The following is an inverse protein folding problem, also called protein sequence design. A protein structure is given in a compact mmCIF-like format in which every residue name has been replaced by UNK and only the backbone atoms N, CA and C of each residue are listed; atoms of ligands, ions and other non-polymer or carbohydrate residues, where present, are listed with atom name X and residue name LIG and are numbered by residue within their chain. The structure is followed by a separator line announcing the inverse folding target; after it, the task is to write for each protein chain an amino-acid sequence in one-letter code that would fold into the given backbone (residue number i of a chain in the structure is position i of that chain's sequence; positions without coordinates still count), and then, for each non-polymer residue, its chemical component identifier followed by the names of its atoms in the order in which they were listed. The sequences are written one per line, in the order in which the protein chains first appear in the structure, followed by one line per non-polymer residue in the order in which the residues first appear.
data_IF_852756460471
#
_entry.id   IF_852756460471
#
_cell.length_a   1.000
_cell.length_b   1.000
_cell.length_c   1.000
_cell.angle_alpha   90.00
_cell.angle_beta   90.00
_cell.angle_gamma   90.00
#
_symmetry.space_group_name_H-M   'P 1'
#
loop_
_entity.id
_entity.type
_entity.pdbx_description
1 polymer ?
#
# COMPACT_ATOMS: atom_id res chain seq x y z
N UNK A 1 72.26 -4.64 5.81
CA UNK A 1 72.38 -5.52 7.09
C UNK A 1 71.66 -3.91 7.81
N UNK A 2 70.94 -4.15 9.07
CA UNK A 2 69.68 -3.49 9.61
C UNK A 2 68.88 -3.65 8.95
N UNK A 3 67.61 -4.05 9.37
CA UNK A 3 66.14 -4.07 9.30
C UNK A 3 65.15 -6.16 9.29
N UNK A 4 65.49 -6.73 10.02
CA UNK A 4 64.80 -7.79 10.48
C UNK A 4 64.16 -8.08 12.23
N UNK A 5 63.62 -7.75 12.46
CA UNK A 5 63.65 -8.01 14.01
C UNK A 5 62.09 -7.33 14.28
N UNK A 6 60.77 -7.83 14.08
CA UNK A 6 59.43 -7.67 14.70
C UNK A 6 58.66 -8.60 13.73
N UNK A 7 58.66 -9.49 13.27
CA UNK A 7 57.60 -10.56 13.06
C UNK A 7 57.64 -11.73 13.68
N UNK A 8 57.63 -12.21 14.51
CA UNK A 8 57.35 -13.37 14.76
C UNK A 8 56.32 -13.86 16.56
N UNK A 9 55.15 -13.64 16.18
CA UNK A 9 54.21 -13.35 17.41
C UNK A 9 52.70 -13.29 17.47
N UNK A 10 52.45 -14.18 15.93
CA UNK A 10 51.08 -14.55 15.75
C UNK A 10 50.83 -15.83 15.19
N UNK A 11 51.96 -16.78 14.95
CA UNK A 11 51.78 -18.25 14.38
C UNK A 11 52.48 -19.05 15.32
N UNK A 12 51.25 -19.76 16.29
CA UNK A 12 51.34 -21.38 16.96
C UNK A 12 50.43 -21.65 17.86
N UNK A 13 49.52 -21.92 18.14
CA UNK A 13 49.02 -22.66 19.15
C UNK A 13 47.32 -23.09 18.83
N UNK A 14 47.79 -24.08 17.84
CA UNK A 14 46.96 -25.04 17.34
C UNK A 14 46.25 -25.76 18.77
N UNK A 15 45.17 -26.72 18.87
CA UNK A 15 44.55 -27.51 19.67
C UNK A 15 43.96 -27.60 20.86
N UNK A 16 42.92 -28.11 21.69
CA UNK A 16 41.56 -28.32 20.74
C UNK A 16 40.82 -29.12 21.57
N UNK A 17 39.52 -28.61 22.01
CA UNK A 17 38.41 -29.73 22.69
C UNK A 17 36.85 -29.27 22.82
N UNK A 18 36.24 -29.67 21.56
CA UNK A 18 35.21 -30.51 21.67
C UNK A 18 33.94 -30.19 22.83
N UNK A 19 32.48 -30.09 21.77
CA UNK A 19 31.25 -30.31 22.29
C UNK A 19 30.49 -29.06 22.36
N UNK A 20 29.55 -28.32 21.46
CA UNK A 20 27.65 -28.45 21.16
C UNK A 20 27.56 -28.56 19.58
N UNK A 21 27.18 -29.74 19.78
CA UNK A 21 26.08 -30.03 18.72
C UNK A 21 24.63 -29.14 18.36
N UNK A 22 24.51 -28.54 17.26
CA UNK A 22 23.01 -28.45 16.83
C UNK A 22 23.42 -26.54 16.45
N UNK A 23 24.07 -26.70 15.53
CA UNK A 23 23.84 -25.52 15.05
C UNK A 23 22.60 -25.07 13.68
N UNK A 24 21.60 -25.04 14.23
CA UNK A 24 19.86 -25.07 13.77
C UNK A 24 20.27 -23.70 12.95
N UNK A 25 20.74 -24.00 11.33
CA UNK A 25 20.35 -23.31 10.52
C UNK A 25 19.19 -22.77 10.76
N UNK A 26 18.77 -21.62 11.13
CA UNK A 26 17.98 -20.71 11.21
C UNK A 26 18.59 -19.59 10.19
N UNK A 27 18.18 -18.81 9.31
CA UNK A 27 18.20 -17.55 8.86
C UNK A 27 17.80 -16.91 9.62
N UNK A 28 18.69 -16.07 10.36
CA UNK A 28 19.17 -15.05 11.44
C UNK A 28 18.53 -14.03 10.19
N UNK A 29 17.21 -13.26 10.13
CA UNK A 29 17.15 -12.05 9.52
C UNK A 29 17.95 -11.40 9.86
N UNK A 30 19.17 -10.57 8.95
CA UNK A 30 19.83 -9.37 9.90
C UNK A 30 19.35 -7.96 10.17
N UNK A 31 19.00 -8.06 11.34
CA UNK A 31 18.12 -6.73 12.20
C UNK A 31 18.01 -5.66 11.66
N UNK A 32 19.05 -5.39 10.43
CA UNK A 32 18.99 -4.38 9.83
C UNK A 32 17.56 -3.95 8.77
N UNK A 33 17.31 -5.13 8.43
CA UNK A 33 16.16 -4.36 7.64
C UNK A 33 14.69 -3.58 7.89
N UNK A 34 14.87 -3.24 9.05
CA UNK A 34 14.36 -1.61 9.66
C UNK A 34 14.11 -0.30 9.54
N UNK A 35 15.61 -0.35 8.34
CA UNK A 35 15.74 0.64 7.81
C UNK A 35 14.70 1.37 7.37
N UNK A 36 14.12 2.56 8.30
CA UNK A 36 13.80 3.73 7.79
C UNK A 36 12.79 4.08 6.79
N UNK A 37 11.49 3.54 6.52
CA UNK A 37 10.41 4.45 5.96
C UNK A 37 10.68 5.85 5.68
N UNK A 38 11.75 6.24 5.01
CA UNK A 38 11.98 7.34 4.98
C UNK A 38 11.56 7.49 3.54
N UNK A 39 10.17 7.92 2.89
CA UNK A 39 9.95 8.37 1.69
C UNK A 39 10.61 9.66 1.75
N UNK A 40 11.70 9.46 0.78
CA UNK A 40 12.47 10.78 -0.16
C UNK A 40 11.12 11.42 -0.78
N UNK A 41 10.10 12.18 -0.25
CA UNK A 41 9.52 12.47 -1.52
C UNK A 41 10.33 13.00 -2.37
N UNK A 42 10.83 12.34 -3.35
CA UNK A 42 11.11 12.61 -4.89
C UNK A 42 10.31 13.19 -5.26
N UNK A 43 9.59 14.62 -5.11
CA UNK A 43 9.30 15.96 -6.20
C UNK A 43 9.79 15.25 -8.17
N UNK A 44 9.37 14.21 -8.60
CA UNK A 44 8.94 14.49 -10.19
C UNK A 44 8.17 15.60 -10.30
N UNK A 45 8.24 16.63 -11.04
CA UNK A 45 7.17 17.61 -10.96
C UNK A 45 6.05 16.81 -12.08
N UNK A 46 4.96 17.95 -11.77
CA UNK A 46 3.62 17.76 -12.98
C UNK A 46 4.27 16.80 -14.19
N UNK A 47 3.65 15.89 -14.53
CA UNK A 47 4.20 15.03 -15.70
C UNK A 47 2.97 15.82 -16.62
N UNK A 48 3.41 16.66 -17.62
CA UNK A 48 2.47 17.58 -17.95
C UNK A 48 2.03 16.67 -19.48
N UNK A 49 2.54 16.07 -19.50
CA UNK A 49 1.51 15.11 -21.16
C UNK A 49 0.46 14.14 -20.51
N UNK A 50 0.34 14.01 -19.59
CA UNK A 50 -1.05 12.96 -18.93
C UNK A 50 -1.49 13.97 -18.40
N UNK A 51 -1.18 15.02 -18.02
CA UNK A 51 -2.10 16.10 -17.10
C UNK A 51 -2.89 17.01 -18.61
N UNK A 52 -2.55 17.24 -19.83
CA UNK A 52 -2.89 17.48 -21.29
C UNK A 52 -3.96 16.76 -21.39
N UNK A 53 -3.83 15.64 -21.54
CA UNK A 53 -4.68 14.26 -21.97
C UNK A 53 -6.06 14.26 -20.65
N UNK A 54 -5.51 14.60 -19.77
CA UNK A 54 -6.75 14.66 -18.68
C UNK A 54 -7.71 15.86 -18.81
N UNK A 55 -7.32 16.63 -18.94
CA UNK A 55 -7.85 18.30 -19.67
C UNK A 55 -8.92 18.37 -20.90
N UNK A 56 -8.20 17.61 -21.89
CA UNK A 56 -8.57 17.61 -23.09
C UNK A 56 -9.76 16.55 -23.56
N UNK A 57 -9.89 15.70 -22.42
CA UNK A 57 -11.13 14.81 -22.61
C UNK A 57 -12.15 15.65 -21.71
N UNK A 58 -12.13 16.13 -20.85
CA UNK A 58 -13.28 17.27 -20.70
C UNK A 58 -13.46 18.00 -21.38
N UNK A 59 -12.48 18.75 -21.93
CA UNK A 59 -12.32 20.11 -22.97
C UNK A 59 -13.42 19.08 -24.47
N UNK A 60 -13.16 18.24 -24.84
CA UNK A 60 -13.83 17.90 -25.78
C UNK A 60 -15.04 17.44 -26.28
N UNK A 61 -15.53 16.59 -24.86
CA UNK A 61 -16.97 16.47 -24.25
C UNK A 61 -17.91 17.49 -24.04
N UNK A 62 -16.91 19.06 -23.92
CA UNK A 62 -18.12 19.80 -23.49
C UNK A 62 -18.23 20.76 -25.30
N UNK A 63 -16.98 20.83 -25.91
CA UNK A 63 -17.24 21.31 -26.73
C UNK A 63 -17.42 20.85 -28.56
N UNK A 64 -16.96 19.52 -28.33
CA UNK A 64 -17.44 19.23 -29.56
C UNK A 64 -18.34 17.95 -29.57
N UNK A 65 -19.10 17.82 -28.47
CA UNK A 65 -20.28 17.18 -28.11
C UNK A 65 -21.45 17.86 -28.14
N UNK A 66 -22.47 17.82 -29.17
CA UNK A 66 -23.49 18.71 -29.00
C UNK A 66 -24.35 18.44 -27.82
N UNK A 67 -25.09 19.40 -26.76
CA UNK A 67 -25.49 18.77 -26.09
C UNK A 67 -26.97 18.85 -26.08
N UNK A 68 -27.41 17.48 -25.33
CA UNK A 68 -29.04 16.96 -25.56
C UNK A 68 -29.63 17.56 -25.37
N UNK A 69 -30.95 18.13 -25.82
CA UNK A 69 -31.89 19.39 -25.37
C UNK A 69 -32.61 18.72 -23.98
N UNK A 70 -32.92 17.73 -23.21
CA UNK A 70 -32.92 17.10 -22.44
C UNK A 70 -32.09 17.94 -20.96
N UNK A 71 -30.90 18.14 -21.09
CA UNK A 71 -29.88 18.33 -20.02
C UNK A 71 -29.68 19.56 -19.80
N UNK A 72 -29.93 19.50 -18.77
CA UNK A 72 -29.76 21.82 -18.18
C UNK A 72 -27.75 21.69 -18.55
N UNK A 73 -27.04 22.85 -18.96
CA UNK A 73 -25.97 23.38 -19.58
C UNK A 73 -25.11 23.55 -18.42
N UNK A 74 -25.74 23.27 -16.84
CA UNK A 74 -24.99 22.96 -15.70
C UNK A 74 -24.82 21.80 -15.23
N UNK A 75 -25.39 20.72 -15.76
CA UNK A 75 -25.48 19.44 -15.30
C UNK A 75 -24.50 18.80 -16.80
N UNK A 76 -24.21 18.95 -18.05
CA UNK A 76 -23.44 18.52 -18.96
C UNK A 76 -21.73 19.38 -18.93
N UNK A 77 -22.01 20.46 -17.77
CA UNK A 77 -20.58 20.98 -17.44
C UNK A 77 -19.73 19.95 -16.29
N UNK A 78 -20.90 19.55 -15.11
CA UNK A 78 -20.11 18.76 -14.16
C UNK A 78 -20.04 17.49 -14.20
N UNK A 79 -20.60 16.99 -15.39
CA UNK A 79 -19.80 15.54 -16.33
C UNK A 79 -18.49 15.72 -16.72
N UNK A 80 -18.77 16.36 -17.44
CA UNK A 80 -17.37 17.08 -17.91
C UNK A 80 -16.22 17.21 -17.69
N UNK A 81 -16.74 17.85 -16.26
CA UNK A 81 -15.78 17.81 -15.14
C UNK A 81 -15.53 16.71 -14.02
N UNK A 82 -16.77 15.74 -14.04
CA UNK A 82 -16.43 14.56 -13.66
C UNK A 82 -15.83 13.25 -14.50
N UNK A 83 -15.89 13.66 -15.93
CA UNK A 83 -15.22 12.59 -16.43
C UNK A 83 -13.44 13.16 -16.57
N UNK A 84 -13.15 14.24 -16.89
CA UNK A 84 -11.89 14.86 -16.68
C UNK A 84 -11.27 14.38 -15.13
N UNK A 85 -12.64 14.33 -13.86
CA UNK A 85 -11.21 14.13 -12.95
C UNK A 85 -11.14 12.30 -12.61
N UNK A 86 -12.39 11.76 -13.47
CA UNK A 86 -11.88 10.19 -13.78
C UNK A 86 -10.69 9.72 -14.34
N UNK A 87 -10.53 10.13 -16.02
CA UNK A 87 -9.31 10.65 -16.27
C UNK A 87 -8.38 11.00 -15.72
N UNK A 88 -7.92 11.59 -15.02
CA UNK A 88 -6.81 11.88 -13.97
C UNK A 88 -6.52 11.06 -13.32
N UNK A 89 -7.52 10.36 -12.57
CA UNK A 89 -7.58 8.95 -11.81
C UNK A 89 -6.74 8.24 -12.52
N UNK A 90 -6.94 7.76 -13.79
CA UNK A 90 -6.39 6.95 -14.41
C UNK A 90 -4.95 7.04 -14.85
N UNK A 91 -4.68 8.29 -15.29
CA UNK A 91 -3.31 9.01 -15.76
C UNK A 91 -2.27 9.24 -14.71
N UNK A 92 -3.20 9.32 -13.57
CA UNK A 92 -1.94 9.60 -12.59
C UNK A 92 -1.11 11.22 -12.53
N UNK A 93 -1.58 11.93 -13.38
CA UNK A 93 -0.51 13.06 -13.63
C UNK A 93 0.16 13.91 -12.31
N UNK A 94 -0.43 13.92 -11.40
CA UNK A 94 -0.09 14.32 -10.19
C UNK A 94 -0.93 13.68 -8.63
N UNK A 95 -0.17 13.32 -7.47
CA UNK A 95 -1.03 12.85 -6.25
C UNK A 95 -2.44 13.29 -6.40
N UNK A 96 -3.32 12.23 -6.10
CA UNK A 96 -4.02 12.11 -5.72
C UNK A 96 -4.97 13.40 -5.34
N UNK A 97 -4.42 13.80 -4.12
CA UNK A 97 -4.80 14.91 -3.37
C UNK A 97 -4.64 16.78 -4.03
N UNK A 98 -3.80 16.26 -4.29
CA UNK A 98 -3.57 17.94 -5.52
C UNK A 98 -4.73 17.60 -6.85
N UNK A 99 -4.62 16.90 -7.09
CA UNK A 99 -5.62 16.73 -8.39
C UNK A 99 -7.04 16.75 -8.20
N UNK A 100 -7.26 16.30 -6.87
CA UNK A 100 -8.79 16.68 -6.16
C UNK A 100 -8.96 17.92 -6.24
N UNK A 101 -8.42 18.83 -5.34
CA UNK A 101 -7.97 20.18 -5.35
C UNK A 101 -8.21 21.02 -6.63
N UNK A 102 -7.33 20.82 -7.69
CA UNK A 102 -7.61 21.25 -9.23
C UNK A 102 -8.73 21.01 -9.86
N UNK A 103 -9.48 19.58 -9.48
CA UNK A 103 -10.70 19.89 -10.24
C UNK A 103 -11.98 20.30 -9.38
N UNK A 104 -11.59 20.17 -7.92
CA UNK A 104 -12.25 21.34 -7.42
C UNK A 104 -12.53 22.89 -7.63
N UNK A 105 -11.12 23.40 -7.81
CA UNK A 105 -11.22 24.80 -8.03
C UNK A 105 -11.61 25.31 -9.48
N UNK A 106 -11.21 24.37 -10.29
CA UNK A 106 -12.13 24.32 -11.68
C UNK A 106 -13.87 24.12 -11.97
N UNK A 107 -14.58 23.81 -10.53
CA UNK A 107 -15.85 23.82 -10.65
C UNK A 107 -16.11 24.88 -10.15
N UNK A 108 -15.32 25.61 -9.26
CA UNK A 108 -15.91 26.87 -8.53
C UNK A 108 -15.57 28.24 -9.49
N UNK A 109 -14.33 28.06 -10.14
CA UNK A 109 -14.57 28.91 -11.50
C UNK A 109 -15.19 28.91 -12.54
N UNK A 110 -15.86 27.66 -12.96
CA UNK A 110 -16.70 27.88 -13.87
C UNK A 110 -18.04 27.67 -13.59
N UNK A 111 -18.07 28.14 -11.96
CA UNK A 111 -20.01 28.52 -11.02
C UNK A 111 -20.49 27.42 -11.59
N UNK A 112 -20.27 26.00 -11.47
CA UNK A 112 -21.10 24.84 -11.83
C UNK A 112 -21.38 24.50 -10.18
N UNK A 113 -21.55 24.54 -9.67
CA UNK A 113 -21.41 24.53 -7.89
C UNK A 113 -20.97 25.79 -7.26
N UNK A 114 -21.89 26.23 -6.08
CA UNK A 114 -21.71 27.33 -5.38
C UNK A 114 -20.03 26.68 -4.13
N UNK A 115 -19.94 27.65 -3.77
CA UNK A 115 -18.67 27.23 -2.36
C UNK A 115 -19.15 26.37 -1.41
N UNK A 116 -20.27 26.43 -0.88
CA UNK A 116 -20.91 25.61 0.43
C UNK A 116 -21.23 23.94 0.00
N UNK A 117 -21.78 23.60 -1.42
CA UNK A 117 -21.71 22.75 -2.43
C UNK A 117 -20.61 22.20 -2.43
N UNK A 118 -19.60 22.44 -2.73
CA UNK A 118 -18.33 22.22 -3.34
C UNK A 118 -17.75 21.77 -2.11
N UNK A 119 -17.98 21.90 -0.73
CA UNK A 119 -17.12 21.72 0.74
C UNK A 119 -17.99 20.96 0.79
N UNK A 120 -19.10 20.56 1.01
CA UNK A 120 -20.17 20.11 2.07
C UNK A 120 -19.53 18.49 1.92
N UNK A 121 -19.09 17.85 0.99
CA UNK A 121 -18.80 16.79 0.89
C UNK A 121 -17.07 16.87 2.38
N UNK A 122 -16.09 17.56 2.15
CA UNK A 122 -15.23 17.29 3.36
C UNK A 122 -15.91 17.45 4.68
N UNK A 123 -17.19 17.98 5.05
CA UNK A 123 -18.04 17.77 6.09
C UNK A 123 -18.87 16.45 6.58
N UNK A 124 -18.81 15.97 5.97
CA UNK A 124 -19.38 14.55 5.73
C UNK A 124 -18.81 13.59 7.07
N UNK A 125 -19.73 12.75 7.98
CA UNK A 125 -19.17 12.23 9.14
C UNK A 125 -19.03 11.21 8.97
N UNK A 126 -18.97 10.58 7.52
CA UNK A 126 -18.55 9.27 7.26
C UNK A 126 -16.80 9.48 6.80
N UNK A 127 -16.65 10.44 6.41
CA UNK A 127 -14.84 10.90 5.63
C UNK A 127 -14.07 11.16 7.53
N UNK A 128 -14.80 11.94 8.17
CA UNK A 128 -14.19 12.01 9.50
C UNK A 128 -13.78 10.55 10.31
N UNK A 129 -15.15 9.67 10.17
CA UNK A 129 -15.14 8.43 10.42
C UNK A 129 -13.83 7.95 10.34
N UNK A 130 -13.77 7.90 8.73
CA UNK A 130 -12.83 7.10 8.60
C UNK A 130 -10.92 8.06 8.76
N UNK A 131 -11.20 9.01 8.75
CA UNK A 131 -9.91 9.53 9.22
C UNK A 131 -9.28 9.38 10.78
N UNK A 132 -10.76 9.00 11.85
CA UNK A 132 -10.34 9.02 12.87
C UNK A 132 -9.72 7.60 13.09
N UNK A 133 -10.41 6.40 12.45
CA UNK A 133 -10.21 4.90 12.48
C UNK A 133 -8.42 5.09 11.63
N UNK A 134 -8.07 5.85 11.08
CA UNK A 134 -6.83 6.10 10.16
C UNK A 134 -5.94 6.21 11.77
N UNK A 135 -6.25 7.26 12.31
CA UNK A 135 -5.28 7.43 13.51
C UNK A 135 -5.26 6.67 14.39
N UNK A 136 -6.26 5.91 14.96
CA UNK A 136 -6.39 4.89 15.69
C UNK A 136 -5.51 3.95 15.08
N UNK A 137 -5.36 3.49 14.64
CA UNK A 137 -4.82 1.98 13.18
C UNK A 137 -3.26 2.38 13.98
N UNK A 138 -2.76 3.82 13.18
CA UNK A 138 -1.52 4.30 13.42
C UNK A 138 -0.99 4.14 14.80
N UNK A 139 -2.13 4.66 15.87
CA UNK A 139 -1.83 4.63 17.45
C UNK A 139 -1.61 3.45 17.48
N UNK A 140 -2.49 2.43 17.00
CA UNK A 140 -2.17 1.02 17.53
C UNK A 140 -1.03 -0.12 17.05
N UNK A 141 -0.11 0.68 15.91
CA UNK A 141 0.83 0.28 15.27
C UNK A 141 1.94 0.50 15.57
N UNK A 142 2.10 2.17 16.34
CA UNK A 142 3.40 2.63 17.29
C UNK A 142 3.14 2.22 18.61
N UNK A 143 1.90 1.74 19.20
CA UNK A 143 2.34 1.21 20.95
C UNK A 143 2.81 -0.34 20.82
N UNK A 144 2.93 -0.70 19.40
CA UNK A 144 3.50 -2.13 19.22
C UNK A 144 2.24 -3.26 19.56
N UNK A 145 1.03 -3.24 19.78
CA UNK A 145 0.47 -3.91 20.40
C UNK A 145 -0.31 -4.69 19.05
N UNK A 146 0.01 -4.18 17.89
CA UNK A 146 -0.77 -5.27 16.68
C UNK A 146 0.47 -6.29 16.72
N UNK A 147 2.07 -5.76 16.66
CA UNK A 147 2.65 -6.63 16.52
C UNK A 147 3.07 -8.27 18.21
N UNK A 148 2.38 -7.52 18.96
CA UNK A 148 2.42 -8.46 20.02
C UNK A 148 1.13 -9.39 19.62
N UNK A 149 -0.37 -8.85 19.13
CA UNK A 149 -0.79 -9.49 18.80
C UNK A 149 -1.13 -10.65 18.01
N UNK A 150 -0.23 -10.06 17.21
CA UNK A 150 0.26 -10.69 15.62
C UNK A 150 1.13 -11.88 15.91
N UNK A 151 1.97 -11.67 16.56
CA UNK A 151 2.61 -12.45 17.28
C UNK A 151 2.01 -14.11 18.06
N UNK A 152 1.36 -13.48 18.97
CA UNK A 152 0.36 -14.57 19.39
C UNK A 152 -0.43 -15.53 18.55
N UNK A 153 -1.22 -14.83 17.84
CA UNK A 153 -1.45 -15.59 16.62
C UNK A 153 -0.70 -16.33 15.54
N UNK A 154 0.31 -16.15 15.33
CA UNK A 154 1.25 -16.61 14.01
C UNK A 154 1.72 -18.09 15.39
N UNK A 155 2.34 -17.92 16.32
CA UNK A 155 2.75 -18.86 17.82
C UNK A 155 1.03 -19.86 17.58
N UNK A 156 0.60 -19.81 17.17
CA UNK A 156 -0.82 -20.40 17.54
C UNK A 156 -1.08 -21.38 16.16
N UNK A 157 -1.07 -20.40 14.82
CA UNK A 157 -1.52 -20.97 13.48
C UNK A 157 -0.66 -20.83 12.49
N UNK A 158 0.87 -20.19 13.16
CA UNK A 158 1.74 -20.35 12.12
C UNK A 158 2.71 -21.42 11.83
N UNK A 159 2.00 -22.20 12.24
CA UNK A 159 3.23 -23.86 11.83
C UNK A 159 2.62 -24.39 10.60
N UNK A 160 1.45 -24.11 9.64
CA UNK A 160 1.29 -25.12 8.73
C UNK A 160 0.32 -23.31 7.85
N UNK A 161 1.10 -24.03 6.36
CA UNK A 161 0.84 -22.97 5.55
C UNK A 161 -0.86 -22.52 5.13
N UNK A 162 -1.51 -24.15 5.35
CA UNK A 162 -3.17 -24.26 5.38
C UNK A 162 -3.83 -23.45 6.89
N UNK A 163 -3.26 -23.34 7.96
CA UNK A 163 -3.57 -22.71 8.98
C UNK A 163 -3.31 -21.09 9.04
N UNK A 164 -2.17 -20.19 8.01
CA UNK A 164 -2.25 -18.83 7.40
C UNK A 164 -3.25 -18.99 6.46
N UNK A 165 -3.52 -19.62 5.57
CA UNK A 165 -4.40 -19.70 4.99
C UNK A 165 -6.31 -19.12 5.57
N UNK A 166 -6.60 -20.49 6.22
CA UNK A 166 -7.49 -19.91 7.26
C UNK A 166 -7.77 -18.63 7.77
N UNK A 167 -6.73 -18.50 8.83
CA UNK A 167 -6.55 -18.01 9.11
C UNK A 167 -7.10 -15.83 8.22
N UNK A 168 -6.47 -16.13 7.66
CA UNK A 168 -7.18 -14.62 6.15
C UNK A 168 -8.09 -15.00 6.27
N UNK A 169 -8.54 -15.79 5.90
CA UNK A 169 -10.24 -16.01 5.36
C UNK A 169 -11.08 -15.72 6.23
N UNK A 170 -10.64 -16.45 7.54
CA UNK A 170 -11.29 -15.59 8.63
C UNK A 170 -11.45 -14.47 9.43
N UNK A 171 -10.19 -13.94 8.95
CA UNK A 171 -9.80 -12.49 9.43
C UNK A 171 -10.72 -11.42 8.15
N UNK A 172 -10.78 -11.87 6.72
CA UNK A 172 -11.78 -11.50 5.65
C UNK A 172 -13.15 -11.16 5.97
N UNK A 173 -13.54 -12.36 6.40
CA UNK A 173 -14.59 -13.12 6.91
C UNK A 173 -15.65 -11.52 8.11
N UNK A 174 -14.61 -11.38 8.64
CA UNK A 174 -14.70 -10.60 10.33
C UNK A 174 -14.34 -8.98 9.71
N UNK A 175 -13.96 -8.59 9.30
CA UNK A 175 -13.66 -7.82 8.52
C UNK A 175 -14.47 -6.93 7.40
N UNK A 176 -15.20 -7.80 6.46
CA UNK A 176 -16.60 -7.72 5.63
C UNK A 176 -17.42 -6.61 5.99
N UNK A 177 -18.32 -6.88 7.41
CA UNK A 177 -18.75 -6.36 7.81
C UNK A 177 -18.66 -4.82 7.60
N UNK A 178 -17.54 -4.03 7.79
CA UNK A 178 -17.10 -2.92 8.11
C UNK A 178 -16.51 -2.63 7.25
N UNK A 179 -15.57 -3.02 6.11
CA UNK A 179 -15.12 -1.76 5.17
C UNK A 179 -15.98 -2.94 3.89
N UNK A 180 -17.00 -2.53 2.76
CA UNK A 180 -17.66 -2.89 1.99
C UNK A 180 -16.50 -2.62 0.62
N UNK A 181 -15.49 -2.18 0.65
CA UNK A 181 -15.24 -2.27 -1.00
C UNK A 181 -14.12 -3.57 -0.65
N UNK A 182 -14.28 -4.76 -1.65
CA UNK A 182 -12.90 -5.70 -1.69
C UNK A 182 -11.62 -5.09 -2.09
N UNK A 183 -11.96 -4.81 -3.32
CA UNK A 183 -10.62 -3.53 -3.61
C UNK A 183 -9.58 -3.01 -2.27
N UNK A 184 -10.55 -2.39 -1.17
CA UNK A 184 -10.01 -1.55 -0.33
C UNK A 184 -9.49 -2.54 1.09
N UNK A 185 -9.56 -3.96 0.88
CA UNK A 185 -9.43 -5.07 2.16
C UNK A 185 -8.31 -5.78 1.31
N UNK A 186 -8.71 -6.08 0.11
CA UNK A 186 -7.32 -6.85 0.10
C UNK A 186 -5.79 -6.28 -0.88
N UNK A 187 -6.45 -5.01 -1.29
CA UNK A 187 -4.94 -4.19 -1.53
C UNK A 187 -4.53 -3.53 0.34
N UNK A 188 -5.48 -2.97 0.52
CA UNK A 188 -4.99 -2.03 2.07
C UNK A 188 -4.78 -2.90 3.12
N UNK A 189 -5.53 -3.88 3.35
CA UNK A 189 -5.60 -4.59 4.51
C UNK A 189 -4.63 -5.62 4.99
N UNK A 190 -5.19 -6.91 3.65
CA UNK A 190 -4.46 -8.42 3.26
C UNK A 190 -3.19 -8.36 2.89
N UNK A 191 -3.08 -7.09 1.98
CA UNK A 191 -1.42 -7.01 0.96
C UNK A 191 -0.36 -7.05 1.80
N UNK A 192 -0.54 -6.50 2.46
CA UNK A 192 0.22 -5.90 3.68
C UNK A 192 1.00 -7.13 4.31
N UNK A 193 -0.13 -7.80 4.91
CA UNK A 193 0.52 -8.88 5.64
C UNK A 193 0.40 -9.77 5.01
N UNK A 194 0.31 -10.36 3.99
CA UNK A 194 0.69 -11.57 3.00
C UNK A 194 1.88 -11.30 2.38
N UNK A 195 1.94 -10.04 2.23
CA UNK A 195 3.71 -9.90 2.00
C UNK A 195 4.60 -9.98 2.96
N UNK A 196 4.02 -9.92 4.16
CA UNK A 196 5.08 -9.90 5.24
C UNK A 196 5.48 -11.40 5.75
N UNK A 197 3.86 -12.33 5.55
CA UNK A 197 4.03 -13.51 6.55
C UNK A 197 5.08 -13.96 4.83
N UNK A 198 4.99 -13.99 3.58
CA UNK A 198 5.74 -13.86 2.46
C UNK A 198 7.13 -14.20 2.72
N UNK A 199 7.76 -12.97 2.35
CA UNK A 199 8.86 -12.63 3.19
C UNK A 199 9.97 -13.18 4.35
N UNK A 200 8.75 -13.35 5.38
CA UNK A 200 9.35 -14.13 6.47
C UNK A 200 9.41 -15.56 6.25
N UNK A 201 8.91 -15.99 5.60
CA UNK A 201 8.60 -17.47 4.67
C UNK A 201 9.66 -18.22 3.70
N UNK A 202 10.55 -16.58 3.91
CA UNK A 202 11.76 -16.84 1.90
C UNK A 202 10.93 -17.05 1.01
N UNK A 203 9.37 -16.68 0.85
CA UNK A 203 8.57 -16.35 -0.75
C UNK A 203 8.50 -14.53 -1.11
N UNK A 204 9.62 -14.65 -2.10
CA UNK A 204 9.96 -13.15 -2.13
C UNK A 204 9.10 -12.72 -3.95
N UNK A 205 8.46 -11.85 -3.65
CA UNK A 205 8.49 -11.10 -4.94
C UNK A 205 9.22 -10.88 -6.51
N UNK A 206 9.18 -11.32 -7.11
CA UNK A 206 9.56 -11.38 -8.40
C UNK A 206 10.85 -12.41 -8.62
N UNK A 207 11.12 -13.28 -7.65
CA UNK A 207 12.52 -14.80 -7.75
C UNK A 207 11.55 -15.80 -8.55
N UNK A 208 11.15 -15.97 -9.63
CA UNK A 208 10.29 -17.28 -10.11
C UNK A 208 10.62 -18.35 -9.27
N UNK A 209 11.31 -18.61 -8.65
CA UNK A 209 12.14 -19.88 -8.31
C UNK A 209 11.11 -19.59 -6.61
N UNK A 210 11.16 -18.44 -6.02
CA UNK A 210 10.78 -18.62 -4.37
C UNK A 210 9.49 -17.66 -4.69
N UNK A 211 8.97 -17.21 -5.44
CA UNK A 211 7.58 -16.45 -5.47
C UNK A 211 6.43 -17.62 -5.33
N UNK A 212 6.49 -18.80 -5.55
CA UNK A 212 5.75 -19.75 -5.64
C UNK A 212 5.37 -20.84 -4.26
N UNK A 213 6.06 -20.16 -3.18
CA UNK A 213 6.20 -21.24 -2.23
C UNK A 213 4.97 -20.55 -1.64
N UNK A 214 4.54 -19.43 -0.86
CA UNK A 214 3.43 -19.49 0.16
C UNK A 214 2.92 -18.21 -0.79
N UNK A 215 3.54 -17.22 -0.94
CA UNK A 215 2.87 -16.02 -1.64
C UNK A 215 1.94 -16.01 -2.84
N UNK A 216 2.28 -16.82 -3.14
CA UNK A 216 1.40 -16.99 -4.66
C UNK A 216 -0.19 -17.82 -4.22
N UNK A 217 -0.04 -18.61 -3.11
CA UNK A 217 -0.60 -19.38 -2.45
C UNK A 217 -1.89 -18.45 -1.34
N UNK A 218 -1.55 -17.97 -0.75
CA UNK A 218 -1.96 -16.59 0.21
C UNK A 218 -2.52 -15.79 -0.82
N UNK A 219 -1.77 -15.12 -1.80
CA UNK A 219 -2.58 -13.86 -2.32
C UNK A 219 -3.66 -14.34 -3.60
N UNK A 220 -3.44 -15.80 -3.90
CA UNK A 220 -4.56 -16.36 -4.58
C UNK A 220 -5.80 -16.60 -4.09
N UNK A 221 -5.51 -17.10 -2.73
CA UNK A 221 -6.98 -17.50 -1.57
C UNK A 221 -7.70 -16.14 -0.90
N UNK A 222 -6.97 -14.91 -1.16
CA UNK A 222 -7.52 -14.15 -1.08
C UNK A 222 -8.65 -13.35 -1.75
N UNK A 223 -8.09 -13.08 -3.20
CA UNK A 223 -8.69 -13.19 -4.10
C UNK A 223 -9.55 -13.58 -4.21
N UNK A 224 -9.47 -14.82 -4.07
CA UNK A 224 -10.39 -15.78 -3.89
C UNK A 224 -11.73 -15.57 -3.31
N UNK A 225 -11.56 -15.33 -2.43
CA UNK A 225 -12.98 -14.53 -1.22
C UNK A 225 -13.41 -13.32 -1.07
N UNK A 226 -12.28 -12.37 -1.49
CA UNK A 226 -12.66 -11.22 -2.30
C UNK A 226 -13.69 -10.53 -3.61
N UNK A 227 -13.63 -12.17 -4.15
CA UNK A 227 -14.45 -11.82 -5.65
C UNK A 227 -16.44 -12.62 -4.94
#
# INVERSE_FOLDING_TARGET
MAQNMEVSQQHSSFVNNNNEPNSINTPVLPTRLISRFRTRFHWHGVKPIPLIFALTTGLILRFAVPKPDKVTTRAWTLLSIFLTTITGLVYAPLPVGAWAFVCLTVTLITKTLSFEEAFSAMTNEVIWLIVVAFFFSRGFIKTGLGDRVATYFIKWMGRKTIGLAYGLVLSEALVSPAIPSSTARAGGVFGPVIKSVSVNNGSMPFDKKSAKKIGSYLSMSQLQVCT
#
